data_IF_199786269908
#
_entry.id   IF_199786269908
#
_cell.length_a   1.000
_cell.length_b   1.000
_cell.length_c   1.000
_cell.angle_alpha   90.00
_cell.angle_beta   90.00
_cell.angle_gamma   90.00
#
_symmetry.space_group_name_H-M   'P 1'
#
loop_
_entity.id
_entity.type
_entity.pdbx_description
1 polymer ?
#
# COMPACT_ATOMS: atom_id res chain seq x y z
N UNK A 1 -5.07 7.26 -6.26
CA UNK A 1 -5.33 7.71 -7.54
C UNK A 1 -6.71 8.58 -6.96
N UNK A 2 -8.08 8.80 -6.25
CA UNK A 2 -8.66 9.46 -6.07
C UNK A 2 -7.98 11.01 -5.40
N UNK A 3 -7.09 11.24 -4.73
CA UNK A 3 -6.43 12.24 -3.83
C UNK A 3 -5.61 13.23 -5.13
N UNK A 4 -5.78 13.24 -6.71
CA UNK A 4 -5.16 13.97 -7.55
C UNK A 4 -5.97 14.05 -8.75
N UNK A 5 -6.77 12.88 -8.96
CA UNK A 5 -7.78 13.01 -10.11
C UNK A 5 -8.93 13.51 -9.91
N UNK A 6 -9.33 13.50 -8.73
CA UNK A 6 -10.55 14.67 -8.24
C UNK A 6 -10.79 15.66 -8.73
N UNK A 7 -9.26 16.47 -8.06
CA UNK A 7 -9.10 17.82 -8.18
C UNK A 7 -9.11 18.58 -9.92
N UNK A 8 -8.30 17.24 -10.53
CA UNK A 8 -8.09 17.75 -11.69
C UNK A 8 -9.15 17.18 -12.86
N UNK A 9 -10.15 16.76 -12.20
CA UNK A 9 -11.38 16.48 -13.42
C UNK A 9 -11.60 14.97 -13.66
N UNK A 10 -12.47 14.51 -13.13
CA UNK A 10 -12.43 12.75 -13.08
C UNK A 10 -12.96 12.57 -15.12
N UNK A 11 -13.35 13.39 -15.55
CA UNK A 11 -13.48 13.19 -16.99
C UNK A 11 -12.20 13.29 -17.95
N UNK A 12 -11.68 14.53 -17.71
CA UNK A 12 -9.72 15.01 -18.38
C UNK A 12 -8.68 13.75 -17.79
N UNK A 13 -9.22 12.73 -16.94
CA UNK A 13 -8.15 11.86 -16.68
C UNK A 13 -8.71 10.38 -17.27
N UNK A 14 -9.67 10.41 -18.21
CA UNK A 14 -10.03 9.21 -18.11
C UNK A 14 -8.87 8.63 -19.42
N UNK A 15 -8.44 7.47 -19.69
CA UNK A 15 -7.58 6.61 -20.25
C UNK A 15 -6.07 6.79 -19.46
N UNK A 16 -6.04 8.07 -18.26
CA UNK A 16 -3.94 7.77 -17.55
C UNK A 16 -3.88 6.56 -17.40
N UNK A 17 -3.12 6.31 -17.75
CA UNK A 17 -1.82 5.30 -17.39
C UNK A 17 -1.12 5.70 -16.00
N UNK A 18 -1.08 4.86 -15.30
CA UNK A 18 -0.20 5.35 -13.90
C UNK A 18 0.19 3.24 -13.33
N UNK A 19 0.63 3.50 -12.15
CA UNK A 19 1.24 2.51 -11.58
C UNK A 19 0.26 2.46 -10.16
N UNK A 20 0.43 1.02 -9.66
CA UNK A 20 -0.21 1.11 -8.44
C UNK A 20 0.42 -1.00 -7.85
N UNK A 21 0.86 -0.45 -6.75
CA UNK A 21 1.49 -1.17 -5.80
C UNK A 21 0.54 -1.33 -4.11
N UNK A 22 -0.26 -0.77 -4.03
CA UNK A 22 -1.48 -0.75 -3.33
C UNK A 22 -2.82 -1.46 -3.89
N UNK A 23 -3.84 -1.66 -3.21
CA UNK A 23 -5.37 -2.16 -3.41
C UNK A 23 -5.93 -0.46 -3.23
N UNK A 24 -6.76 -0.70 -4.48
CA UNK A 24 -7.54 1.04 -4.06
C UNK A 24 -9.16 0.75 -3.49
N UNK A 25 -8.92 1.05 -2.26
CA UNK A 25 -9.97 1.36 -1.29
C UNK A 25 -11.42 1.64 -2.40
N UNK A 26 -11.71 1.75 -3.29
CA UNK A 26 -12.87 1.69 -4.51
C UNK A 26 -13.56 0.87 -5.20
N UNK A 27 -12.16 0.13 -5.44
CA UNK A 27 -12.64 -1.03 -6.12
C UNK A 27 -13.31 -2.33 -5.42
N UNK A 28 -14.59 -2.27 -6.17
CA UNK A 28 -15.06 -4.03 -4.97
C UNK A 28 -14.52 -5.40 -5.31
N UNK A 29 -13.38 -5.12 -6.28
CA UNK A 29 -12.74 -6.79 -6.57
C UNK A 29 -11.82 -7.08 -5.04
N UNK A 30 -11.72 -6.18 -4.31
CA UNK A 30 -11.29 -6.56 -3.00
C UNK A 30 -12.05 -7.00 -1.59
N UNK A 31 -13.68 -7.10 -2.10
CA UNK A 31 -14.25 -7.28 -1.06
C UNK A 31 -14.29 -8.52 0.07
N UNK A 32 -13.63 -9.83 -1.27
CA UNK A 32 -13.49 -10.84 -0.73
C UNK A 32 -12.00 -11.17 -0.20
N UNK A 33 -10.92 -10.01 -0.45
CA UNK A 33 -10.13 -10.29 0.07
C UNK A 33 -9.75 -10.09 2.00
N UNK A 34 -8.68 -11.15 2.42
CA UNK A 34 -9.19 -10.76 4.10
C UNK A 34 -8.11 -9.91 4.51
N UNK A 35 -6.83 -9.24 4.11
CA UNK A 35 -6.38 -8.53 3.99
C UNK A 35 -6.82 -6.92 4.02
N UNK A 36 -7.91 -6.78 2.60
CA UNK A 36 -8.95 -5.58 2.64
C UNK A 36 -9.56 -5.66 3.65
N UNK A 37 -10.35 -6.21 3.90
CA UNK A 37 -11.47 -6.18 5.31
C UNK A 37 -10.14 -6.21 6.74
N UNK A 38 -9.59 -6.59 6.59
CA UNK A 38 -8.84 -6.39 7.88
C UNK A 38 -8.48 -4.71 8.06
N UNK A 39 -7.88 -4.31 6.92
CA UNK A 39 -7.06 -2.62 6.83
C UNK A 39 -8.95 -1.80 6.76
N UNK A 40 -9.66 -2.41 6.57
CA UNK A 40 -11.01 -1.76 6.46
C UNK A 40 -11.27 -1.65 7.88
N UNK A 41 -11.33 -2.66 8.88
CA UNK A 41 -11.71 -3.13 9.95
C UNK A 41 -11.04 -2.08 10.78
N UNK A 42 -9.86 -2.07 10.79
CA UNK A 42 -8.89 -1.30 11.56
C UNK A 42 -9.01 0.25 11.48
N UNK A 43 -9.53 0.59 9.96
CA UNK A 43 -9.88 2.27 9.52
C UNK A 43 -10.98 2.71 10.53
N UNK A 44 -11.92 1.67 10.23
CA UNK A 44 -13.41 1.38 11.00
C UNK A 44 -13.51 2.05 12.19
N UNK A 45 -12.50 1.81 13.08
CA UNK A 45 -12.34 1.61 14.54
C UNK A 45 -11.52 2.48 14.94
N UNK A 46 -10.24 2.51 14.15
CA UNK A 46 -9.23 3.40 15.18
C UNK A 46 -9.08 4.79 14.28
N UNK A 47 -10.02 5.05 13.16
CA UNK A 47 -9.49 6.61 12.23
C UNK A 47 -11.11 7.26 12.02
N UNK A 48 -11.94 7.18 12.16
CA UNK A 48 -13.16 7.96 12.01
C UNK A 48 -13.29 9.14 11.68
N UNK A 49 -13.96 9.38 10.48
CA UNK A 49 -14.02 10.88 10.15
C UNK A 49 -12.91 10.37 8.95
N UNK A 50 -12.29 10.06 8.89
CA UNK A 50 -10.95 9.71 7.72
C UNK A 50 -11.76 9.53 6.17
N UNK A 51 -11.53 9.92 5.32
CA UNK A 51 -11.77 9.59 3.57
C UNK A 51 -11.08 8.28 3.63
N UNK A 52 -11.74 6.94 3.58
CA UNK A 52 -11.18 6.01 3.58
C UNK A 52 -11.21 5.49 1.73
N UNK A 53 -11.77 6.42 1.34
CA UNK A 53 -11.45 6.00 -0.61
C UNK A 53 -10.10 6.93 -0.75
N UNK A 54 -9.54 7.89 0.55
CA UNK A 54 -8.31 8.53 0.02
C UNK A 54 -7.49 7.37 0.01
N UNK A 55 -6.33 7.12 -1.42
CA UNK A 55 -5.53 6.20 -1.48
C UNK A 55 -4.06 6.66 -0.39
N UNK A 56 -4.13 7.77 0.10
CA UNK A 56 -3.10 8.07 0.85
C UNK A 56 -3.30 7.68 2.34
N UNK A 57 -4.43 7.93 2.85
CA UNK A 57 -4.92 6.72 4.08
C UNK A 57 -4.52 5.19 4.13
N UNK A 58 -4.78 4.54 3.04
CA UNK A 58 -4.29 3.27 2.80
C UNK A 58 -2.33 3.21 2.60
N UNK A 59 -1.88 4.19 1.96
CA UNK A 59 -0.57 4.52 1.83
C UNK A 59 -0.15 4.30 3.60
N UNK A 60 -0.61 5.37 4.22
CA UNK A 60 -0.60 5.53 5.80
C UNK A 60 -0.44 4.66 6.76
N UNK A 61 -1.68 3.41 6.59
CA UNK A 61 -1.96 2.48 6.88
C UNK A 61 -0.73 1.38 6.90
N UNK A 62 -0.51 1.38 5.76
CA UNK A 62 0.86 0.36 5.19
C UNK A 62 1.96 0.51 5.85
N UNK A 63 2.21 1.83 5.64
CA UNK A 63 3.52 2.38 6.73
C UNK A 63 3.84 2.17 7.74
N UNK A 64 2.80 2.18 8.82
CA UNK A 64 2.55 1.93 9.94
C UNK A 64 2.45 0.52 10.42
N UNK A 65 1.85 -0.18 9.23
CA UNK A 65 2.09 -2.02 9.38
C UNK A 65 3.48 -2.11 9.32
N UNK A 66 3.93 -1.36 8.34
CA UNK A 66 5.50 -1.83 8.38
C UNK A 66 6.15 -1.31 9.47
N UNK A 67 5.74 -0.66 9.95
CA UNK A 67 7.04 -0.06 11.10
C UNK A 67 6.50 -0.72 12.40
N UNK A 68 5.03 -1.19 12.52
CA UNK A 68 4.91 -2.10 13.67
C UNK A 68 5.21 -3.36 13.45
N UNK A 69 5.51 -4.18 12.21
CA UNK A 69 6.33 -5.45 12.17
C UNK A 69 7.69 -5.61 12.14
N UNK A 70 8.79 -3.71 12.00
CA UNK A 70 10.21 -3.78 12.54
C UNK A 70 10.34 -3.53 14.13
N UNK A 71 9.15 -3.06 14.85
CA UNK A 71 9.30 -2.68 15.99
C UNK A 71 9.37 -4.41 16.74
N UNK A 72 7.79 -4.82 16.15
CA UNK A 72 7.76 -6.28 16.67
C UNK A 72 9.47 -7.63 16.34
N UNK A 73 10.26 -7.05 15.77
CA UNK A 73 11.14 -7.65 15.54
C UNK A 73 12.73 -7.27 16.25
N UNK A 74 12.11 -5.73 16.59
CA UNK A 74 13.44 -5.28 17.87
C UNK A 74 13.17 -6.06 19.02
N UNK A 75 11.87 -6.64 19.73
CA UNK A 75 11.68 -7.18 20.87
C UNK A 75 11.79 -5.63 21.82
N UNK A 76 12.65 -5.73 22.85
CA UNK A 76 12.95 -4.61 23.97
C UNK A 76 13.84 -4.03 23.39
N UNK A 77 14.69 -4.47 22.44
CA UNK A 77 15.95 -3.09 21.90
C UNK A 77 15.56 -2.47 21.21
N UNK A 78 14.75 -1.52 21.34
CA UNK A 78 14.03 -0.01 20.64
C UNK A 78 15.32 0.69 20.58
N UNK A 79 16.50 0.30 20.25
CA UNK A 79 17.65 1.73 20.29
C UNK A 79 17.45 1.73 18.41
N UNK A 80 18.16 2.78 18.38
CA UNK A 80 18.41 3.38 16.52
C UNK A 80 18.51 2.62 15.97
N UNK A 81 19.92 2.09 16.67
CA UNK A 81 21.17 1.34 15.45
C UNK A 81 20.01 -0.16 15.48
N UNK A 82 19.28 -0.99 16.32
CA UNK A 82 18.76 -2.41 16.21
C UNK A 82 17.55 -2.03 15.33
N UNK A 83 16.50 -1.09 15.70
CA UNK A 83 15.34 -0.42 14.87
C UNK A 83 15.84 0.04 13.29
N UNK A 84 17.19 0.32 13.03
CA UNK A 84 17.48 0.48 11.53
C UNK A 84 18.11 -0.88 10.86
N UNK A 85 18.71 -1.62 11.74
CA UNK A 85 19.36 -3.21 11.91
C UNK A 85 17.93 -3.93 11.27
N UNK A 86 16.93 -3.78 12.07
CA UNK A 86 15.72 -4.59 11.45
C UNK A 86 15.04 -4.48 10.37
N UNK A 87 14.64 -2.79 10.15
CA UNK A 87 13.99 -1.98 9.00
C UNK A 87 15.11 -2.29 7.52
N UNK A 88 16.68 -2.55 8.02
CA UNK A 88 17.06 -3.16 6.76
C UNK A 88 17.22 -4.74 6.13
N UNK A 89 16.98 -5.71 6.59
CA UNK A 89 16.69 -6.85 7.02
C UNK A 89 15.53 -7.33 6.78
N UNK A 90 14.30 -6.35 5.81
CA UNK A 90 12.84 -7.23 5.91
C UNK A 90 13.05 -8.02 4.68
N UNK A 91 12.11 -9.50 4.71
CA UNK A 91 12.45 -10.50 3.60
C UNK A 91 10.64 -10.75 3.26
N UNK A 92 10.30 -10.70 2.12
CA UNK A 92 9.07 -11.15 1.98
C UNK A 92 7.84 -11.18 2.69
N UNK A 93 8.30 -9.46 3.44
CA UNK A 93 7.03 -9.10 4.35
C UNK A 93 5.62 -9.12 3.26
N UNK A 94 4.62 -9.70 3.64
CA UNK A 94 2.82 -8.86 2.95
C UNK A 94 2.44 -8.05 3.99
N UNK A 95 2.01 -7.15 3.91
CA UNK A 95 0.92 -6.26 4.11
C UNK A 95 -0.55 -6.05 3.40
N UNK A 96 -1.93 -6.61 4.31
CA UNK A 96 -2.98 -5.87 4.29
C UNK A 96 -3.14 -5.20 2.54
N UNK A 97 -3.23 -4.18 2.46
CA UNK A 97 -3.33 -3.33 1.50
C UNK A 97 -2.35 -3.34 0.26
N UNK A 98 -1.32 -3.98 0.34
CA UNK A 98 -0.26 -4.32 -0.98
C UNK A 98 -0.89 -5.11 -1.87
N UNK A 99 -0.72 -5.16 -3.01
CA UNK A 99 -1.60 -5.93 -4.19
C UNK A 99 -0.91 -7.54 -4.06
N UNK A 100 -1.80 -8.53 -4.55
CA UNK A 100 -1.32 -9.66 -4.26
C UNK A 100 0.15 -10.06 -5.30
N UNK A 101 1.08 -10.76 -4.34
CA UNK A 101 2.34 -11.01 -5.18
C UNK A 101 3.57 -9.79 -4.57
N UNK A 102 3.02 -8.96 -4.06
CA UNK A 102 4.25 -7.98 -3.96
C UNK A 102 4.48 -8.12 -2.14
N UNK A 103 5.82 -8.02 -1.77
CA UNK A 103 6.22 -8.03 -0.84
C UNK A 103 7.37 -6.69 -0.57
N UNK A 104 7.44 -6.28 0.92
CA UNK A 104 8.52 -5.85 1.42
C UNK A 104 9.79 -6.18 1.36
N UNK A 105 10.53 -5.93 0.81
CA UNK A 105 12.60 -6.39 1.03
C UNK A 105 13.28 -5.23 1.00
N UNK A 106 14.01 -5.74 2.18
CA UNK A 106 15.46 -4.68 2.33
C UNK A 106 16.53 -5.27 2.75
N UNK A 107 17.58 -4.23 2.74
CA UNK A 107 19.22 -5.04 2.91
C UNK A 107 19.62 -3.78 3.05
N UNK A 108 20.65 -4.29 4.18
CA UNK A 108 21.90 -3.02 4.55
C UNK A 108 22.54 -2.33 3.16
N UNK A 109 22.49 -2.73 1.85
CA UNK A 109 22.86 -1.96 0.78
C UNK A 109 21.58 -1.49 0.05
N UNK A 110 20.56 -2.04 0.37
CA UNK A 110 18.90 -1.66 -0.64
C UNK A 110 18.00 -1.15 0.36
N UNK A 111 17.59 0.15 0.66
CA UNK A 111 16.82 0.31 1.14
C UNK A 111 15.63 0.87 1.06
N UNK A 112 15.25 0.37 -0.63
CA UNK A 112 13.88 0.57 -1.70
C UNK A 112 12.91 -0.52 -1.27
N UNK A 113 12.21 -0.85 -0.14
CA UNK A 113 11.15 -1.66 0.43
C UNK A 113 10.62 -2.28 -1.25
N UNK A 114 9.69 -1.94 -1.94
CA UNK A 114 8.74 -2.05 -3.16
C UNK A 114 9.86 -1.79 -4.25
N UNK A 115 9.62 -3.53 -4.82
CA UNK A 115 10.31 -3.25 -6.75
C UNK A 115 9.45 -3.90 -7.72
N UNK A 116 7.80 -4.16 -7.62
CA UNK A 116 7.33 -4.10 -7.91
C UNK A 116 5.95 -3.38 -8.05
N UNK A 117 5.28 -3.52 -9.02
CA UNK A 117 4.29 -3.00 -9.37
C UNK A 117 3.31 -3.00 -10.58
N UNK A 118 2.24 -2.66 -10.88
CA UNK A 118 1.14 -3.42 -11.72
C UNK A 118 0.95 -1.45 -12.72
N UNK A 119 0.77 -1.84 -13.97
CA UNK A 119 -0.15 -0.80 -14.81
C UNK A 119 -1.53 -0.60 -14.23
N UNK A 120 -1.82 0.31 -14.19
CA UNK A 120 -3.91 0.66 -14.04
C UNK A 120 -4.13 1.50 -15.52
N UNK A 121 -5.17 1.59 -15.65
CA UNK A 121 -5.68 2.10 -16.52
C UNK A 121 -6.89 3.35 -15.86
N UNK A 122 -6.90 4.45 -15.26
CA UNK A 122 -7.99 5.35 -14.86
C UNK A 122 -9.45 5.34 -16.07
N UNK A 123 -10.65 4.75 -15.62
CA UNK A 123 -11.41 4.98 -16.50
C UNK A 123 -12.57 6.16 -16.21
N UNK A 124 -12.63 7.32 -15.22
CA UNK A 124 -13.10 8.11 -15.08
C UNK A 124 -13.63 7.67 -13.64
N UNK A 125 -13.90 6.62 -13.13
CA UNK A 125 -14.27 6.23 -11.77
C UNK A 125 -12.97 5.50 -10.68
N UNK A 126 -13.04 4.42 -11.19
CA UNK A 126 -11.44 3.20 -10.88
C UNK A 126 -10.61 3.77 -11.72
N UNK A 127 -9.31 2.64 -11.40
CA UNK A 127 -8.00 2.33 -11.65
C UNK A 127 -8.71 0.88 -11.87
N UNK A 128 -8.27 -0.07 -13.24
CA UNK A 128 -7.94 -1.32 -13.51
C UNK A 128 -6.86 -1.71 -13.64
N UNK A 129 -6.52 -2.96 -13.20
CA UNK A 129 -5.40 -3.53 -13.59
C UNK A 129 -5.12 -3.41 -15.24
N UNK A 130 -4.06 -3.34 -16.22
CA UNK A 130 -3.53 -3.70 -16.86
C UNK A 130 -1.95 -4.20 -16.82
N UNK A 131 -2.83 -6.13 -17.76
CA UNK A 131 -1.31 -7.13 -17.62
C UNK A 131 -1.28 -7.25 -16.68
N UNK A 132 0.51 -8.18 -16.51
CA UNK A 132 1.00 -8.77 -15.44
C UNK A 132 1.59 -7.82 -14.03
N UNK A 133 2.08 -8.29 -13.22
CA UNK A 133 2.96 -7.59 -12.13
C UNK A 133 4.30 -7.26 -13.10
N UNK A 134 4.67 -5.49 -13.02
CA UNK A 134 6.46 -5.97 -13.24
C UNK A 134 7.08 -5.93 -12.05
N UNK A 135 8.75 -6.00 -12.14
CA UNK A 135 9.91 -5.33 -11.39
C UNK A 135 10.11 -4.24 -11.81
N UNK A 136 10.61 -3.11 -11.19
CA UNK A 136 11.33 -2.21 -11.55
C UNK A 136 12.31 -2.21 -10.80
#
# INVERSE_FOLDING_TARGET
MAAVLKPAGLDNAKGVISTAYLKNPLDPAWSGDEGYRHGLAFMNEYMPGTDKADSNTVYGYSVAQTLAEVLKMCGDDLTRENVMKKAASLKDLKLDMLLPGITINTSPTDFAPIKQEQLIRFDGENGSGLGRMRRI
#
